data_IF_568937474643
#
_entry.id   IF_568937474643
#
_cell.length_a   1.000
_cell.length_b   1.000
_cell.length_c   1.000
_cell.angle_alpha   90.00
_cell.angle_beta   90.00
_cell.angle_gamma   90.00
#
_symmetry.space_group_name_H-M   'P 1'
#
loop_
_entity.id
_entity.type
_entity.pdbx_description
1 polymer ?
#
# COMPACT_ATOMS: atom_id res chain seq x y z
N UNK A 1 18.62 -13.33 -71.04
CA UNK A 1 17.20 -13.06 -71.13
C UNK A 1 16.84 -14.43 -70.41
N UNK A 2 16.32 -14.56 -69.22
CA UNK A 2 15.81 -15.36 -68.36
C UNK A 2 14.61 -14.94 -67.90
N UNK A 3 13.32 -15.71 -68.11
CA UNK A 3 12.20 -16.76 -67.54
C UNK A 3 11.64 -15.87 -66.33
N UNK A 4 10.01 -15.50 -66.62
CA UNK A 4 9.42 -14.71 -65.26
C UNK A 4 9.16 -15.80 -64.39
N UNK A 5 8.88 -15.69 -63.27
CA UNK A 5 8.20 -16.00 -62.02
C UNK A 5 7.10 -15.95 -61.37
N UNK A 6 6.34 -17.12 -61.15
CA UNK A 6 4.90 -16.92 -60.68
C UNK A 6 4.96 -16.73 -59.24
N UNK A 7 4.49 -16.26 -58.58
CA UNK A 7 3.71 -15.73 -56.99
C UNK A 7 3.41 -17.06 -56.46
N UNK A 8 3.81 -17.35 -55.26
CA UNK A 8 2.94 -18.70 -53.92
C UNK A 8 2.15 -18.27 -53.31
N UNK A 9 1.05 -18.68 -52.57
CA UNK A 9 0.60 -18.41 -51.21
C UNK A 9 1.44 -19.32 -50.35
N UNK A 10 1.39 -18.98 -49.24
CA UNK A 10 0.69 -19.64 -47.86
C UNK A 10 1.17 -21.47 -47.76
N UNK A 11 2.20 -21.72 -47.05
CA UNK A 11 2.09 -22.90 -46.41
C UNK A 11 3.00 -23.07 -45.13
N UNK A 12 2.71 -22.72 -43.72
CA UNK A 12 2.78 -23.64 -42.83
C UNK A 12 3.80 -23.88 -42.00
N UNK A 13 4.62 -23.30 -40.87
CA UNK A 13 5.25 -24.24 -40.00
C UNK A 13 6.70 -23.89 -39.99
N UNK A 14 7.26 -23.64 -38.77
CA UNK A 14 8.54 -24.23 -37.81
C UNK A 14 9.48 -22.87 -37.59
N UNK A 15 9.39 -22.15 -36.56
CA UNK A 15 9.97 -21.26 -36.19
C UNK A 15 9.51 -20.74 -34.95
N UNK A 16 9.86 -21.56 -33.58
CA UNK A 16 9.01 -20.73 -32.16
C UNK A 16 9.77 -19.51 -32.52
N UNK A 17 9.17 -18.70 -31.03
CA UNK A 17 10.07 -17.22 -30.45
C UNK A 17 10.14 -17.69 -29.35
N UNK A 18 11.41 -17.73 -29.56
CA UNK A 18 12.27 -17.37 -27.88
C UNK A 18 11.45 -16.04 -26.91
N UNK A 19 10.98 -16.30 -25.68
CA UNK A 19 11.57 -15.13 -24.64
C UNK A 19 10.20 -14.78 -23.80
N UNK A 20 9.28 -15.43 -23.03
CA UNK A 20 8.59 -14.97 -22.05
C UNK A 20 9.37 -14.79 -21.07
N UNK A 21 10.09 -13.46 -20.10
CA UNK A 21 10.51 -13.61 -18.74
C UNK A 21 9.18 -12.56 -18.24
N UNK A 22 8.55 -13.59 -17.95
CA UNK A 22 7.12 -13.20 -17.06
C UNK A 22 7.17 -13.78 -15.75
N UNK A 23 7.73 -12.85 -14.80
CA UNK A 23 7.51 -12.61 -13.58
C UNK A 23 6.35 -13.89 -12.80
N UNK A 24 5.80 -14.68 -12.28
CA UNK A 24 5.25 -15.37 -11.97
C UNK A 24 4.54 -14.73 -10.31
N UNK A 25 3.48 -14.30 -10.44
CA UNK A 25 3.12 -13.60 -8.93
C UNK A 25 3.09 -14.45 -7.99
N UNK A 26 3.39 -14.22 -6.60
CA UNK A 26 3.85 -15.11 -5.88
C UNK A 26 2.26 -16.09 -5.33
N UNK A 27 1.12 -15.22 -5.76
CA UNK A 27 -0.13 -16.54 -5.77
C UNK A 27 -0.30 -17.72 -6.53
N UNK A 28 0.56 -18.01 -7.70
CA UNK A 28 0.17 -19.19 -8.27
C UNK A 28 1.00 -20.17 -8.12
N UNK A 29 1.82 -20.36 -7.39
CA UNK A 29 3.06 -21.29 -6.73
C UNK A 29 2.37 -22.51 -6.38
N UNK A 30 0.93 -22.30 -5.88
CA UNK A 30 0.68 -23.74 -4.99
C UNK A 30 -0.01 -24.80 -6.13
N UNK A 31 0.33 -24.61 -7.36
CA UNK A 31 -0.72 -25.78 -7.75
C UNK A 31 0.53 -26.40 -8.56
N UNK A 32 1.14 -27.52 -7.89
CA UNK A 32 2.00 -28.65 -9.19
C UNK A 32 1.70 -30.00 -8.26
N UNK A 33 1.28 -30.86 -8.89
CA UNK A 33 0.98 -32.98 -8.41
C UNK A 33 2.23 -33.34 -8.00
N UNK A 34 2.38 -33.86 -7.05
CA UNK A 34 3.71 -34.77 -6.93
C UNK A 34 3.82 -35.75 -7.60
N UNK A 35 5.01 -35.75 -8.58
CA UNK A 35 5.51 -37.20 -8.99
C UNK A 35 6.12 -38.03 -8.71
N UNK A 36 5.62 -38.96 -8.40
CA UNK A 36 6.19 -39.88 -7.11
C UNK A 36 7.17 -40.66 -7.87
N UNK A 37 9.10 -41.13 -7.57
CA UNK A 37 9.73 -41.65 -8.04
C UNK A 37 10.39 -42.52 -7.34
N UNK A 38 10.37 -43.87 -7.83
CA UNK A 38 11.10 -45.29 -7.66
C UNK A 38 12.35 -44.80 -7.64
N UNK A 39 12.99 -46.02 -5.98
CA UNK A 39 14.74 -45.49 -6.16
C UNK A 39 15.57 -46.73 -6.84
N UNK A 40 16.43 -46.18 -7.32
CA UNK A 40 17.99 -47.21 -7.78
C UNK A 40 19.05 -46.94 -6.58
N UNK A 41 19.75 -47.99 -6.50
CA UNK A 41 20.86 -48.07 -5.79
C UNK A 41 21.97 -47.41 -5.88
N UNK A 42 22.05 -46.91 -4.53
CA UNK A 42 23.65 -46.44 -3.92
C UNK A 42 25.23 -46.02 -5.09
N UNK A 43 25.62 -45.40 -5.13
CA UNK A 43 26.47 -45.20 -4.93
C UNK A 43 27.37 -43.64 -3.97
N UNK A 44 27.89 -44.15 -3.17
CA UNK A 44 28.72 -43.44 -2.02
C UNK A 44 29.46 -42.32 -3.29
N UNK A 45 29.39 -41.07 -2.65
CA UNK A 45 30.54 -40.19 -3.02
C UNK A 45 30.24 -38.70 -2.58
N UNK A 46 30.76 -38.56 -1.35
CA UNK A 46 30.78 -36.91 -0.95
C UNK A 46 29.75 -36.72 0.26
N UNK A 47 30.36 -36.32 1.27
CA UNK A 47 30.08 -35.21 2.32
C UNK A 47 29.83 -33.43 1.72
N UNK A 48 30.24 -33.00 0.87
CA UNK A 48 30.12 -31.57 0.43
C UNK A 48 29.01 -31.72 -0.46
N UNK A 49 28.23 -32.34 -0.81
CA UNK A 49 26.60 -32.57 -1.58
C UNK A 49 25.58 -32.40 -0.94
N UNK A 50 25.96 -33.19 0.99
CA UNK A 50 25.45 -33.06 1.50
C UNK A 50 24.85 -32.00 2.39
N UNK A 51 25.44 -31.36 2.51
CA UNK A 51 25.90 -29.58 3.54
C UNK A 51 24.89 -28.64 2.30
N UNK A 52 25.15 -28.45 1.05
CA UNK A 52 23.87 -27.92 0.16
C UNK A 52 22.99 -28.53 0.00
N UNK A 53 22.60 -29.76 -0.37
CA UNK A 53 20.90 -30.16 -0.12
C UNK A 53 20.65 -29.61 1.29
N UNK A 54 21.42 -29.72 2.53
CA UNK A 54 20.64 -29.43 3.89
C UNK A 54 20.59 -27.85 3.60
N UNK A 55 21.50 -27.26 3.20
CA UNK A 55 21.01 -25.34 3.31
C UNK A 55 20.09 -25.61 2.01
N UNK A 56 19.56 -26.26 0.90
CA UNK A 56 18.63 -25.73 0.05
C UNK A 56 17.37 -26.20 1.08
N UNK A 57 17.14 -27.32 1.49
CA UNK A 57 16.21 -28.09 2.58
C UNK A 57 15.76 -27.01 3.54
N UNK A 58 16.86 -26.36 4.00
CA UNK A 58 16.32 -25.14 5.40
C UNK A 58 15.78 -23.79 4.20
N UNK A 59 16.43 -22.93 3.27
CA UNK A 59 15.90 -22.33 2.67
C UNK A 59 14.73 -22.55 2.01
N UNK A 60 14.18 -23.70 1.74
CA UNK A 60 13.16 -23.70 1.62
C UNK A 60 12.19 -24.00 2.28
N UNK A 61 12.36 -24.53 3.57
CA UNK A 61 11.85 -24.51 5.02
C UNK A 61 11.60 -22.99 5.32
N UNK A 62 12.21 -21.97 5.10
CA UNK A 62 12.50 -20.78 5.62
C UNK A 62 11.72 -20.15 4.18
N UNK A 63 11.60 -20.54 3.05
CA UNK A 63 10.56 -19.59 2.15
C UNK A 63 9.02 -20.00 2.85
N UNK A 64 8.99 -20.84 2.88
CA UNK A 64 7.54 -22.07 3.18
C UNK A 64 7.22 -21.14 4.13
N UNK A 65 8.02 -20.82 5.41
CA UNK A 65 7.41 -19.97 6.62
C UNK A 65 7.36 -18.81 6.61
N UNK A 66 7.81 -17.85 5.78
CA UNK A 66 7.89 -16.48 5.75
C UNK A 66 7.24 -16.18 4.81
N UNK A 67 6.38 -17.03 3.85
CA UNK A 67 5.04 -16.63 3.02
C UNK A 67 3.69 -16.78 4.07
N UNK A 68 4.18 -17.99 4.77
CA UNK A 68 2.65 -18.35 5.82
C UNK A 68 2.63 -17.18 6.85
N UNK A 69 3.91 -16.17 7.68
CA UNK A 69 3.99 -15.58 7.92
C UNK A 69 5.06 -14.35 7.77
N UNK A 70 4.34 -13.33 7.05
CA UNK A 70 5.27 -12.39 6.45
C UNK A 70 5.51 -11.10 7.01
N UNK A 71 5.02 -11.26 8.45
CA UNK A 71 5.91 -10.16 9.46
C UNK A 71 6.84 -10.60 9.94
N UNK A 72 7.24 -12.11 9.38
CA UNK A 72 8.73 -12.49 10.15
C UNK A 72 9.93 -12.26 9.54
N UNK A 73 10.11 -11.64 7.95
CA UNK A 73 11.21 -11.42 7.79
C UNK A 73 11.33 -9.55 7.98
N UNK A 74 10.27 -8.66 8.31
CA UNK A 74 10.61 -7.51 8.83
C UNK A 74 11.27 -7.28 10.34
N UNK A 75 10.31 -8.82 10.73
CA UNK A 75 10.61 -8.74 12.25
C UNK A 75 12.06 -9.27 12.42
N UNK A 76 12.35 -10.03 11.37
CA UNK A 76 14.01 -10.52 11.55
C UNK A 76 14.98 -9.00 11.90
N UNK A 77 14.56 -8.38 10.52
CA UNK A 77 15.47 -7.29 10.06
C UNK A 77 15.59 -6.21 11.39
N UNK A 78 14.42 -5.73 11.81
CA UNK A 78 14.09 -5.03 13.05
C UNK A 78 15.39 -5.95 14.04
N UNK A 79 14.85 -6.80 14.46
CA UNK A 79 15.78 -7.15 15.69
C UNK A 79 17.43 -7.46 15.19
N UNK A 80 17.33 -7.41 13.76
CA UNK A 80 18.74 -7.35 13.74
C UNK A 80 19.88 -5.90 14.38
N UNK A 81 18.85 -4.84 13.98
CA UNK A 81 19.29 -3.74 13.49
C UNK A 81 19.50 -3.31 15.53
N UNK A 82 18.22 -3.81 16.01
CA UNK A 82 18.13 -3.56 17.68
C UNK A 82 19.21 -4.64 18.12
N UNK A 83 19.78 -5.67 17.55
CA UNK A 83 20.94 -6.31 18.35
C UNK A 83 22.22 -5.67 17.90
N UNK A 84 22.34 -5.26 16.76
CA UNK A 84 23.31 -4.59 16.35
C UNK A 84 23.96 -2.99 17.68
N UNK A 85 22.61 -2.58 17.64
CA UNK A 85 22.93 -1.88 18.66
C UNK A 85 22.67 -1.79 20.32
N UNK A 86 22.28 -3.38 20.55
CA UNK A 86 22.69 -3.84 22.09
C UNK A 86 23.62 -3.85 22.48
N UNK A 87 25.04 -4.48 21.16
CA UNK A 87 25.93 -4.47 21.18
C UNK A 87 27.21 -3.16 22.03
N UNK A 88 27.00 -2.44 21.92
CA UNK A 88 27.29 -1.20 22.38
C UNK A 88 26.36 0.04 21.89
N UNK A 89 25.57 0.08 22.99
CA UNK A 89 24.47 0.96 23.30
C UNK A 89 25.26 2.47 23.93
N UNK A 90 25.70 3.22 22.88
CA UNK A 90 26.50 4.51 23.09
C UNK A 90 26.01 5.31 21.89
N UNK A 91 26.15 6.64 22.06
CA UNK A 91 25.75 7.62 20.60
C UNK A 91 27.03 7.30 19.44
N UNK A 92 28.24 6.44 20.06
CA UNK A 92 29.07 6.46 18.92
C UNK A 92 28.39 4.72 18.30
N UNK A 93 27.68 4.31 18.18
CA UNK A 93 27.08 3.37 17.29
C UNK A 93 26.15 3.54 16.20
N UNK A 94 26.89 3.41 15.10
CA UNK A 94 26.21 3.51 13.74
C UNK A 94 24.36 3.67 13.65
N UNK A 95 24.32 2.64 14.17
CA UNK A 95 22.51 2.09 14.43
C UNK A 95 21.74 3.21 15.62
N UNK A 96 22.54 4.04 16.55
CA UNK A 96 21.89 4.67 17.35
C UNK A 96 21.25 5.79 16.59
N UNK A 97 21.08 6.15 15.25
CA UNK A 97 20.74 7.05 14.99
C UNK A 97 19.38 6.42 13.75
N UNK A 98 19.51 5.24 14.22
CA UNK A 98 18.38 4.85 13.51
C UNK A 98 16.91 4.36 14.20
N UNK A 99 17.59 4.85 15.55
CA UNK A 99 16.07 4.14 16.84
C UNK A 99 16.45 5.69 16.96
N UNK A 100 17.39 6.63 17.49
CA UNK A 100 16.98 7.77 18.09
C UNK A 100 17.28 9.17 17.30
N UNK A 101 16.72 10.51 17.40
CA UNK A 101 16.18 11.73 16.57
C UNK A 101 17.85 12.02 16.51
N UNK A 102 18.66 12.10 15.11
CA UNK A 102 19.89 12.65 14.94
C UNK A 102 20.01 13.90 15.19
N UNK A 103 21.06 14.93 15.18
CA UNK A 103 21.29 15.97 15.40
C UNK A 103 20.96 17.23 16.19
N UNK A 104 20.70 16.80 17.73
CA UNK A 104 19.98 18.02 18.72
C UNK A 104 21.31 18.73 18.23
N UNK A 105 20.55 20.35 18.69
CA UNK A 105 21.47 21.43 18.77
C UNK A 105 20.98 21.95 20.55
N UNK A 106 22.22 22.71 20.83
CA UNK A 106 22.53 23.17 22.22
C UNK A 106 21.00 24.75 22.27
N UNK A 107 20.17 24.24 23.01
CA UNK A 107 19.01 25.12 23.66
C UNK A 107 19.57 25.80 24.82
N UNK A 108 19.09 26.86 25.44
CA UNK A 108 18.82 27.32 26.56
C UNK A 108 18.26 26.57 27.61
N UNK A 109 18.98 26.53 28.90
CA UNK A 109 17.96 26.42 29.78
C UNK A 109 16.92 26.54 30.20
N UNK A 110 15.68 25.16 29.89
CA UNK A 110 14.15 25.78 30.28
C UNK A 110 13.38 25.67 29.10
N UNK A 111 14.26 25.63 27.93
CA UNK A 111 13.96 25.49 26.62
C UNK A 111 13.48 24.24 25.52
N UNK A 112 12.60 23.69 25.59
CA UNK A 112 12.78 22.45 24.27
C UNK A 112 13.79 22.25 23.54
N UNK A 113 14.55 21.07 23.40
CA UNK A 113 15.61 20.45 22.60
C UNK A 113 15.19 20.78 21.45
N UNK A 114 15.97 21.27 20.74
CA UNK A 114 15.87 21.73 19.00
C UNK A 114 16.55 20.99 18.22
N UNK A 115 16.44 20.00 17.19
CA UNK A 115 16.71 19.18 16.89
C UNK A 115 16.78 19.67 14.96
N UNK A 116 18.44 19.53 14.37
CA UNK A 116 18.40 19.75 12.84
C UNK A 116 18.32 19.22 11.87
N UNK A 117 18.59 18.99 10.90
CA UNK A 117 18.58 17.88 9.64
C UNK A 117 19.69 17.13 9.13
N UNK A 118 20.11 16.30 9.16
CA UNK A 118 20.77 15.38 7.94
C UNK A 118 21.06 14.28 7.20
N UNK A 119 21.97 14.07 6.84
CA UNK A 119 21.92 12.29 6.15
C UNK A 119 21.38 11.25 6.88
N UNK A 120 21.86 11.30 8.40
CA UNK A 120 21.01 10.14 9.55
C UNK A 120 19.67 10.30 9.56
N UNK A 121 19.28 11.27 9.18
CA UNK A 121 17.54 11.05 9.45
C UNK A 121 16.93 10.14 8.46
N UNK A 122 17.88 9.79 6.96
CA UNK A 122 17.13 8.92 6.60
C UNK A 122 17.01 7.19 6.98
N UNK A 123 18.32 7.82 8.13
CA UNK A 123 18.36 6.10 8.88
C UNK A 123 17.03 5.68 9.68
N UNK A 124 17.10 6.54 10.65
CA UNK A 124 15.92 6.35 11.09
C UNK A 124 14.70 6.12 10.32
N UNK A 125 14.29 7.03 9.20
CA UNK A 125 13.57 6.58 7.92
C UNK A 125 13.18 4.98 7.82
N UNK A 126 14.18 4.69 7.20
CA UNK A 126 14.62 3.37 6.50
C UNK A 126 14.23 2.59 8.02
N UNK A 127 14.51 2.38 9.06
CA UNK A 127 14.54 1.66 10.22
C UNK A 127 12.81 2.03 10.50
N UNK A 128 12.20 2.87 10.87
CA UNK A 128 11.07 2.61 11.45
C UNK A 128 10.11 2.52 10.15
N UNK A 129 10.55 2.21 9.01
CA UNK A 129 9.43 1.85 7.97
C UNK A 129 9.68 0.35 7.87
N UNK A 130 10.92 -0.09 8.50
CA UNK A 130 10.69 -1.58 8.48
C UNK A 130 10.00 -1.84 9.90
N UNK A 131 10.10 -1.19 10.83
CA UNK A 131 8.80 -1.14 12.09
C UNK A 131 7.52 -1.05 11.85
N UNK A 132 7.47 -0.37 10.92
CA UNK A 132 6.09 0.04 10.04
C UNK A 132 5.65 -1.26 9.68
N UNK A 133 6.40 -1.96 8.85
CA UNK A 133 6.73 -3.20 8.22
C UNK A 133 5.99 -4.48 9.19
N UNK A 134 6.81 -4.46 10.03
CA UNK A 134 6.60 -5.70 10.60
C UNK A 134 5.01 -5.52 11.77
N UNK A 135 4.95 -4.20 12.27
CA UNK A 135 3.60 -4.03 13.04
C UNK A 135 2.72 -3.95 11.98
N UNK A 136 2.60 -3.98 10.81
CA UNK A 136 1.26 -4.22 10.08
C UNK A 136 1.16 -5.32 9.72
N UNK A 137 2.07 -5.77 9.26
CA UNK A 137 1.83 -7.27 9.08
C UNK A 137 1.69 -8.26 10.13
N UNK A 138 2.19 -7.95 11.46
CA UNK A 138 1.97 -8.94 12.51
C UNK A 138 0.45 -8.28 12.96
N UNK A 139 -0.27 -7.09 13.01
CA UNK A 139 -1.04 -6.68 13.48
C UNK A 139 -2.33 -7.38 12.42
N UNK A 140 -2.79 -7.24 11.32
CA UNK A 140 -3.20 -7.91 10.03
C UNK A 140 -3.51 -9.52 10.21
N UNK A 141 -2.45 -10.14 10.62
CA UNK A 141 -1.89 -11.24 10.46
C UNK A 141 -2.50 -11.95 11.99
N UNK A 142 -2.32 -11.60 13.09
CA UNK A 142 -2.53 -11.91 14.70
C UNK A 142 -3.79 -11.13 15.40
N UNK A 143 -3.94 -10.16 15.01
CA UNK A 143 -5.35 -9.41 15.35
C UNK A 143 -6.32 -9.30 15.17
N UNK A 144 -6.01 -8.43 13.87
CA UNK A 144 -7.19 -8.21 12.76
C UNK A 144 -8.00 -9.54 12.34
N UNK A 145 -7.12 -10.27 11.50
CA UNK A 145 -7.63 -11.75 11.09
C UNK A 145 -8.64 -12.20 11.77
N UNK A 146 -7.94 -12.83 13.13
CA UNK A 146 -9.16 -13.41 14.15
C UNK A 146 -10.38 -12.23 14.38
N UNK A 147 -10.41 -11.04 14.76
CA UNK A 147 -11.59 -10.32 14.64
C UNK A 147 -12.46 -10.36 13.73
N UNK A 148 -12.02 -10.18 12.44
CA UNK A 148 -12.65 -10.70 11.12
C UNK A 148 -13.57 -11.78 10.84
N UNK A 149 -12.73 -12.75 11.56
CA UNK A 149 -13.98 -14.26 11.68
C UNK A 149 -14.55 -14.05 12.72
N UNK A 150 -13.88 -13.74 14.16
CA UNK A 150 -15.24 -13.29 15.10
C UNK A 150 -16.48 -12.36 14.55
N UNK A 151 -16.37 -11.54 13.48
CA UNK A 151 -17.18 -10.76 13.25
C UNK A 151 -18.22 -11.21 12.23
N UNK A 152 -17.77 -12.45 12.09
CA UNK A 152 -18.42 -13.06 10.62
C UNK A 152 -18.55 -12.90 9.05
N UNK A 153 -17.05 -12.18 8.72
CA UNK A 153 -16.27 -11.88 7.69
C UNK A 153 -15.84 -13.23 6.86
N UNK A 154 -16.88 -14.15 6.60
CA UNK A 154 -16.67 -15.38 6.23
C UNK A 154 -15.43 -15.51 4.42
N UNK A 155 -15.90 -14.19 3.89
CA UNK A 155 -15.30 -14.51 2.05
C UNK A 155 -13.44 -13.92 2.02
N UNK A 156 -12.89 -14.42 2.18
CA UNK A 156 -11.31 -14.40 1.95
C UNK A 156 -11.02 -12.64 1.32
N UNK A 157 -11.44 -12.42 0.17
CA UNK A 157 -11.65 -11.01 -0.39
C UNK A 157 -11.96 -9.83 0.27
N UNK A 158 -12.79 -10.03 0.73
CA UNK A 158 -13.60 -9.28 1.56
C UNK A 158 -12.94 -9.09 3.26
N UNK A 159 -12.48 -10.29 3.83
CA UNK A 159 -11.85 -10.34 4.51
C UNK A 159 -10.17 -9.51 4.56
N UNK A 160 -9.37 -9.77 3.80
CA UNK A 160 -8.31 -9.18 3.40
C UNK A 160 -8.56 -7.44 3.01
N UNK A 161 -9.69 -7.01 2.32
CA UNK A 161 -10.05 -5.69 2.69
C UNK A 161 -10.32 -4.98 3.94
N UNK A 162 -11.25 -5.79 4.60
CA UNK A 162 -11.32 -5.49 6.03
C UNK A 162 -10.09 -5.24 7.17
N UNK A 163 -8.94 -6.36 6.43
CA UNK A 163 -8.17 -6.17 7.32
C UNK A 163 -6.90 -4.69 6.83
N UNK A 164 -6.85 -4.51 5.51
CA UNK A 164 -6.26 -3.15 5.23
C UNK A 164 -6.60 -1.91 5.65
N UNK A 165 -8.30 -1.81 5.43
CA UNK A 165 -9.04 -0.84 6.06
C UNK A 165 -8.94 -1.04 7.55
N UNK A 166 -8.90 -1.71 8.41
CA UNK A 166 -8.70 -1.70 9.89
C UNK A 166 -7.43 -1.37 10.39
N UNK A 167 -6.49 -1.61 9.52
CA UNK A 167 -5.10 -1.55 9.83
C UNK A 167 -5.07 0.27 9.85
N UNK A 168 -5.33 0.67 8.71
CA UNK A 168 -5.31 2.47 8.05
C UNK A 168 -6.05 2.85 9.79
N UNK A 169 -7.35 2.66 9.57
CA UNK A 169 -7.70 3.13 10.83
C UNK A 169 -7.41 3.29 12.14
N UNK A 170 -6.61 1.78 12.77
CA UNK A 170 -5.87 1.73 13.62
C UNK A 170 -4.63 3.15 14.16
N UNK A 171 -3.97 3.10 12.58
CA UNK A 171 -2.86 3.47 12.26
C UNK A 171 -3.26 5.39 12.51
N UNK A 172 -4.17 5.50 12.15
CA UNK A 172 -4.63 7.10 11.86
C UNK A 172 -5.38 7.63 13.36
N UNK A 173 -5.93 6.68 13.87
CA UNK A 173 -6.74 6.34 15.00
C UNK A 173 -5.66 7.11 16.33
N UNK A 174 -4.10 6.76 16.03
CA UNK A 174 -2.87 7.07 16.99
C UNK A 174 -2.41 8.42 16.20
N UNK A 175 -2.05 8.36 15.04
CA UNK A 175 -1.13 9.47 14.33
C UNK A 175 -1.96 10.46 14.14
N UNK A 176 -3.11 10.65 14.04
CA UNK A 176 -4.31 11.80 13.89
C UNK A 176 -4.18 12.52 14.87
N UNK A 177 -4.32 12.32 16.33
CA UNK A 177 -4.61 13.06 17.56
C UNK A 177 -3.10 13.42 17.56
N UNK A 178 -2.04 12.80 17.56
CA UNK A 178 -0.18 12.65 17.97
C UNK A 178 -0.30 14.21 17.12
N UNK A 179 -0.44 14.12 15.60
CA UNK A 179 -0.32 15.56 14.80
C UNK A 179 -1.15 16.55 15.12
N UNK A 180 -1.89 16.57 15.84
CA UNK A 180 -3.03 17.60 16.55
C UNK A 180 -2.14 17.95 17.39
N UNK A 181 -1.78 17.56 18.18
CA UNK A 181 -0.94 17.70 19.12
C UNK A 181 0.32 18.62 19.11
N UNK A 182 1.20 17.60 18.29
CA UNK A 182 2.77 18.41 17.60
C UNK A 182 1.89 19.57 16.78
N UNK A 183 0.98 19.85 15.94
CA UNK A 183 0.77 21.33 16.08
C UNK A 183 0.32 22.27 16.33
N UNK A 184 -0.57 22.01 17.52
CA UNK A 184 -0.74 22.68 18.35
C UNK A 184 0.62 23.52 19.20
N UNK A 185 1.40 22.49 19.59
CA UNK A 185 3.34 22.99 19.97
C UNK A 185 3.61 23.69 18.85
N UNK A 186 2.72 24.11 17.48
CA UNK A 186 3.74 24.72 16.41
C UNK A 186 2.89 26.01 16.17
N UNK A 187 3.50 27.06 15.71
CA UNK A 187 2.88 28.49 15.10
C UNK A 187 1.66 28.37 14.38
N UNK A 188 1.88 27.04 13.79
CA UNK A 188 0.94 26.55 12.89
C UNK A 188 -0.61 26.35 13.23
N UNK A 189 -0.72 26.26 14.54
CA UNK A 189 -2.23 25.73 15.09
C UNK A 189 -3.33 26.25 14.59
N UNK A 190 -4.11 25.27 14.46
CA UNK A 190 -5.69 25.32 13.26
C UNK A 190 -5.19 26.18 11.93
N UNK A 191 -4.43 25.76 11.41
CA UNK A 191 -4.16 26.18 10.21
C UNK A 191 -3.43 27.69 9.68
N UNK A 192 -3.11 28.11 10.75
CA UNK A 192 -2.38 29.61 10.26
C UNK A 192 -1.09 29.09 9.70
N UNK A 193 -2.08 29.93 8.38
CA UNK A 193 -0.76 30.06 6.98
C UNK A 193 0.49 31.12 6.71
N UNK A 194 -0.15 32.06 7.66
CA UNK A 194 1.04 33.10 7.48
C UNK A 194 2.43 32.63 8.89
N UNK A 195 1.75 31.74 9.63
CA UNK A 195 3.04 31.12 10.50
C UNK A 195 3.29 30.22 9.52
N UNK A 196 3.09 29.81 8.54
CA UNK A 196 3.95 28.64 7.86
C UNK A 196 4.78 29.94 6.92
N UNK A 197 5.14 31.17 7.15
CA UNK A 197 6.40 31.47 6.09
C UNK A 197 6.90 32.54 7.15
N UNK A 198 6.47 33.03 8.12
CA UNK A 198 7.07 33.74 9.26
C UNK A 198 8.16 33.40 9.70
N UNK A 199 9.35 33.76 10.50
CA UNK A 199 10.55 33.58 10.79
C UNK A 199 11.63 32.18 9.60
N UNK A 200 10.50 32.32 8.63
CA UNK A 200 11.20 31.13 7.13
C UNK A 200 12.71 31.61 7.11
N UNK A 201 13.99 30.79 6.59
CA UNK A 201 13.66 29.52 7.10
C UNK A 201 13.92 28.39 8.36
N UNK A 202 13.01 27.42 8.66
CA UNK A 202 12.49 26.74 10.02
C UNK A 202 13.56 25.93 9.87
N UNK A 203 14.93 26.30 10.45
CA UNK A 203 16.33 24.96 10.08
C UNK A 203 15.94 24.29 11.50
N UNK A 204 15.05 24.29 12.36
CA UNK A 204 15.06 23.75 13.32
C UNK A 204 14.02 23.16 14.02
N UNK A 205 13.34 21.95 14.91
CA UNK A 205 12.03 21.48 15.58
C UNK A 205 12.63 20.95 16.46
N UNK A 206 11.90 20.79 17.42
CA UNK A 206 11.34 20.65 18.71
C UNK A 206 11.04 18.84 18.29
N UNK A 207 11.92 18.42 19.32
CA UNK A 207 11.76 16.49 19.28
C UNK A 207 10.97 15.56 19.03
N UNK A 208 9.30 16.24 19.51
CA UNK A 208 8.30 15.68 19.13
C UNK A 208 7.83 15.81 17.68
N UNK A 209 8.04 17.25 16.81
CA UNK A 209 8.02 17.61 16.03
C UNK A 209 8.66 16.76 14.97
N UNK A 210 10.01 16.49 15.32
CA UNK A 210 11.12 16.06 14.00
C UNK A 210 10.34 14.76 14.03
N UNK A 211 10.39 14.12 15.02
CA UNK A 211 9.78 12.36 15.32
C UNK A 211 8.76 12.25 14.62
N UNK A 212 7.65 12.85 14.60
CA UNK A 212 6.16 13.05 14.28
C UNK A 212 6.51 13.16 12.41
N UNK A 213 7.23 14.13 12.10
CA UNK A 213 7.19 14.45 10.97
C UNK A 213 7.92 13.21 9.84
N UNK A 214 8.97 12.68 10.86
CA UNK A 214 9.97 11.38 10.25
C UNK A 214 9.48 10.15 10.18
N UNK A 215 8.39 9.93 11.46
CA UNK A 215 7.34 8.70 11.19
C UNK A 215 6.68 8.49 10.33
N UNK A 216 5.87 9.97 9.88
CA UNK A 216 4.88 9.97 8.86
C UNK A 216 5.73 9.89 7.74
N UNK A 217 6.82 10.33 7.29
CA UNK A 217 8.01 9.54 5.80
C UNK A 217 8.28 8.67 5.83
N UNK A 218 7.76 7.44 6.84
CA UNK A 218 8.52 6.13 7.37
C UNK A 218 7.03 5.48 7.10
N UNK A 219 5.88 6.44 7.21
CA UNK A 219 4.71 5.36 6.83
C UNK A 219 4.56 5.31 5.07
N UNK A 220 4.50 6.76 4.70
CA UNK A 220 4.54 6.93 3.40
C UNK A 220 5.34 6.63 2.44
N UNK A 221 6.88 5.93 3.14
CA UNK A 221 7.40 5.21 2.06
C UNK A 221 7.08 3.89 2.76
N UNK A 222 6.81 2.92 3.58
CA UNK A 222 6.02 1.98 3.96
C UNK A 222 4.80 1.75 2.56
N UNK A 223 3.80 2.13 2.99
CA UNK A 223 2.77 2.19 1.65
C UNK A 223 3.23 2.35 0.34
N UNK A 224 4.33 3.30 0.04
CA UNK A 224 5.01 3.24 -1.37
C UNK A 224 5.51 1.70 -1.75
N UNK A 225 6.09 1.31 -0.67
CA UNK A 225 6.57 -0.31 -0.83
C UNK A 225 5.78 -0.85 -1.00
N UNK A 226 4.80 -0.52 -0.36
CA UNK A 226 3.28 -1.94 -0.35
C UNK A 226 2.55 -1.94 -1.35
N UNK A 227 2.71 -0.76 -2.26
CA UNK A 227 2.02 -0.27 -3.45
C UNK A 227 3.19 -0.93 -4.80
N UNK A 228 4.50 -0.29 -4.69
CA UNK A 228 5.32 -1.10 -5.59
C UNK A 228 5.87 -2.44 -5.82
N UNK A 229 5.65 -3.06 -4.78
CA UNK A 229 5.70 -4.50 -4.74
C UNK A 229 4.33 -5.20 -5.21
N UNK A 230 3.60 -4.10 -5.53
CA UNK A 230 1.91 -5.12 -5.46
C UNK A 230 1.87 -6.00 -4.44
N UNK A 231 2.00 -5.62 -3.11
CA UNK A 231 1.33 -6.37 -1.83
C UNK A 231 -0.12 -6.64 -1.84
N UNK A 232 -0.86 -5.51 -2.97
CA UNK A 232 -1.85 -5.34 -2.55
C UNK A 232 -2.56 -5.58 -4.21
N UNK A 233 -3.90 -6.11 -4.03
CA UNK A 233 -4.79 -6.34 -5.66
C UNK A 233 -4.80 -4.94 -6.18
N UNK A 234 -4.31 -4.69 -7.09
CA UNK A 234 -4.37 -4.03 -7.80
C UNK A 234 -6.01 -3.61 -7.80
N UNK A 235 -6.54 -1.55 -7.54
CA UNK A 235 -8.04 -0.90 -7.73
C UNK A 235 -8.25 -1.01 -9.15
N UNK A 236 -9.16 -0.46 -8.78
CA UNK A 236 -9.80 -0.12 -10.36
C UNK A 236 -8.88 1.64 -10.78
N UNK A 237 -8.60 2.18 -9.47
CA UNK A 237 -7.95 3.44 -9.51
C UNK A 237 -6.83 3.39 -9.32
N UNK A 238 -5.83 2.71 -9.48
CA UNK A 238 -4.40 2.19 -9.00
C UNK A 238 -3.19 3.42 -10.14
N UNK A 239 -3.50 4.01 -11.26
CA UNK A 239 -3.40 4.96 -11.76
C UNK A 239 -2.74 6.70 -10.97
N UNK A 240 -3.77 6.83 -10.23
CA UNK A 240 -4.25 7.62 -9.74
C UNK A 240 -3.37 7.60 -8.16
N UNK A 241 -3.89 6.25 -7.86
CA UNK A 241 -3.16 5.98 -6.88
C UNK A 241 -1.23 6.10 -6.60
N UNK A 242 -0.99 5.73 -8.11
CA UNK A 242 0.79 5.61 -7.66
C UNK A 242 0.68 7.41 -8.16
N UNK A 243 -0.05 8.11 -8.97
CA UNK A 243 0.32 9.39 -8.90
C UNK A 243 0.54 9.81 -7.63
N UNK A 244 -0.77 9.85 -7.07
CA UNK A 244 -0.66 10.24 -5.81
C UNK A 244 0.55 10.03 -4.49
N UNK A 245 0.80 8.96 -5.07
CA UNK A 245 2.02 8.41 -3.73
C UNK A 245 3.36 9.12 -4.62
N UNK A 246 3.34 9.15 -5.88
CA UNK A 246 5.06 9.72 -6.23
C UNK A 246 4.58 11.60 -5.61
N UNK A 247 3.66 12.22 -6.11
CA UNK A 247 3.34 13.40 -5.59
C UNK A 247 3.37 13.77 -4.18
N UNK A 248 2.83 12.73 -2.87
CA UNK A 248 2.83 12.99 -2.04
C UNK A 248 4.30 12.54 -1.20
N UNK A 249 5.03 11.84 -1.48
CA UNK A 249 6.61 11.73 -1.28
C UNK A 249 7.68 12.54 -2.48
N UNK A 250 7.11 13.23 -3.01
CA UNK A 250 7.80 14.40 -3.57
C UNK A 250 7.90 15.36 -2.78
N UNK A 251 6.26 15.81 -2.11
CA UNK A 251 5.85 16.76 -1.01
C UNK A 251 6.26 16.80 0.14
N UNK A 252 6.51 15.53 0.59
CA UNK A 252 7.45 15.00 1.81
C UNK A 252 8.95 15.46 1.60
N UNK A 253 9.58 14.83 0.41
CA UNK A 253 11.15 15.19 0.60
C UNK A 253 11.18 16.40 0.41
N UNK A 254 10.40 17.26 -0.59
CA UNK A 254 11.05 18.87 -0.75
C UNK A 254 10.60 19.40 0.15
N UNK A 255 9.66 18.94 1.11
CA UNK A 255 9.00 20.30 2.32
C UNK A 255 10.35 19.69 3.66
N UNK A 256 10.81 18.45 3.48
CA UNK A 256 12.28 18.48 4.61
C UNK A 256 13.14 18.56 4.28
N UNK A 257 13.44 18.90 2.79
CA UNK A 257 14.61 19.39 2.20
C UNK A 257 14.88 21.31 2.00
N UNK A 258 13.74 21.38 1.69
CA UNK A 258 13.89 22.99 2.02
C UNK A 258 12.94 23.59 3.01
N UNK A 259 13.03 22.81 3.88
CA UNK A 259 11.99 23.90 5.02
C UNK A 259 11.07 24.52 5.07
N UNK A 260 10.18 23.62 4.30
CA UNK A 260 8.75 23.68 4.23
C UNK A 260 8.24 23.28 5.50
N UNK A 261 8.53 22.84 6.50
CA UNK A 261 7.96 21.74 7.21
C UNK A 261 6.46 22.03 8.07
N UNK A 262 6.41 23.33 8.06
CA UNK A 262 5.27 24.00 8.85
C UNK A 262 4.53 23.86 7.72
N UNK A 263 4.21 23.99 6.71
CA UNK A 263 3.25 23.47 5.63
C UNK A 263 3.47 22.04 5.52
N UNK A 264 4.49 21.21 5.57
CA UNK A 264 3.88 19.74 5.57
C UNK A 264 3.28 19.52 6.61
N UNK A 265 3.45 19.85 7.72
CA UNK A 265 2.54 19.29 8.93
C UNK A 265 0.84 19.59 8.84
N UNK A 266 0.81 20.67 8.32
CA UNK A 266 -0.73 20.99 7.79
C UNK A 266 -1.48 20.02 7.11
N UNK A 267 -0.63 19.42 6.01
CA UNK A 267 -0.95 18.81 4.56
C UNK A 267 -1.01 17.35 5.54
N UNK A 268 -0.32 17.13 6.08
CA UNK A 268 -0.16 15.47 6.76
C UNK A 268 -1.48 15.69 8.01
N UNK A 269 -1.97 16.50 8.56
CA UNK A 269 -3.28 16.46 9.55
C UNK A 269 -4.66 16.54 8.55
N UNK A 270 -4.24 17.43 7.53
CA UNK A 270 -5.84 17.56 6.61
C UNK A 270 -5.79 15.83 5.99
N UNK A 271 -5.23 15.42 5.70
CA UNK A 271 -4.79 13.96 4.91
C UNK A 271 -4.85 12.75 6.13
N UNK A 272 -4.48 12.63 6.56
CA UNK A 272 -4.37 11.67 7.79
C UNK A 272 -5.69 11.78 8.49
N UNK A 273 -6.01 12.70 8.88
CA UNK A 273 -7.75 12.52 9.65
C UNK A 273 -8.83 12.33 9.16
N UNK A 274 -8.97 12.56 7.55
CA UNK A 274 -9.96 12.77 6.83
C UNK A 274 -9.91 11.01 6.16
N UNK A 275 -8.08 10.14 5.88
CA UNK A 275 -8.24 8.81 5.83
C UNK A 275 -8.69 8.00 6.98
N UNK A 276 -8.38 8.92 7.81
CA UNK A 276 -9.21 8.01 9.35
C UNK A 276 -10.47 7.75 9.17
N UNK A 277 -11.66 8.76 9.15
CA UNK A 277 -12.93 8.76 8.74
C UNK A 277 -13.43 8.02 7.07
N UNK A 278 -12.31 7.51 6.08
CA UNK A 278 -12.31 7.26 4.92
C UNK A 278 -12.61 5.43 5.13
N UNK A 279 -11.55 5.34 6.20
CA UNK A 279 -11.27 3.59 6.45
C UNK A 279 -12.09 2.80 7.60
N UNK A 280 -12.66 3.96 8.32
CA UNK A 280 -13.95 3.75 9.59
C UNK A 280 -14.87 3.34 8.55
N UNK A 281 -15.22 4.46 7.59
CA UNK A 281 -16.51 4.28 7.30
C UNK A 281 -16.66 2.93 6.28
N UNK A 282 -15.14 2.49 5.71
CA UNK A 282 -15.36 1.21 5.17
C UNK A 282 -15.44 0.28 5.66
N UNK A 283 -14.57 0.27 6.87
CA UNK A 283 -15.05 -0.89 8.04
C UNK A 283 -16.42 -0.92 8.75
N UNK A 284 -17.01 0.14 8.96
CA UNK A 284 -18.01 -0.06 8.96
C UNK A 284 -19.35 -0.61 8.01
N UNK A 285 -18.72 -0.16 6.99
CA UNK A 285 -20.02 -0.84 5.64
C UNK A 285 -19.21 -2.61 5.60
N UNK A 286 -17.91 -3.02 5.89
CA UNK A 286 -18.09 -4.03 5.64
C UNK A 286 -18.64 -5.29 6.99
N UNK A 287 -18.91 -4.44 7.93
CA UNK A 287 -19.28 -5.22 9.66
C UNK A 287 -21.48 -4.75 8.68
N UNK A 288 -21.55 -4.30 7.85
CA UNK A 288 -23.12 -3.92 7.88
C UNK A 288 -23.66 -3.50 8.90
N UNK A 289 -22.76 -2.49 9.21
CA UNK A 289 -23.15 -1.56 11.06
C UNK A 289 -24.44 -0.67 10.46
N UNK A 290 -25.52 -0.77 11.20
CA UNK A 290 -26.75 0.45 10.80
C UNK A 290 -26.24 1.89 10.83
N UNK A 291 -25.26 2.21 11.60
CA UNK A 291 -24.67 3.52 11.65
C UNK A 291 -23.82 3.88 10.43
N UNK A 292 -23.27 3.23 9.30
CA UNK A 292 -23.08 3.38 8.03
C UNK A 292 -23.33 4.20 6.83
N UNK A 293 -24.37 4.51 6.78
CA UNK A 293 -24.75 6.10 6.31
C UNK A 293 -24.89 7.15 6.61
N UNK A 294 -25.06 7.47 8.13
CA UNK A 294 -24.79 8.76 9.19
C UNK A 294 -23.60 8.82 9.11
N UNK A 295 -22.81 8.11 9.09
CA UNK A 295 -20.92 7.96 9.17
C UNK A 295 -20.61 8.28 7.62
N UNK A 296 -21.16 7.67 6.83
CA UNK A 296 -20.89 8.06 5.45
C UNK A 296 -20.76 9.47 5.17
N UNK A 297 -22.22 9.92 5.33
CA UNK A 297 -22.40 11.31 5.88
C UNK A 297 -21.41 12.38 6.23
N UNK A 298 -21.13 11.87 7.93
CA UNK A 298 -19.81 12.41 8.07
C UNK A 298 -18.42 12.80 7.60
N UNK A 299 -18.23 11.22 6.88
CA UNK A 299 -16.98 11.47 6.26
C UNK A 299 -17.11 12.38 5.31
N UNK A 300 -18.08 12.38 4.08
CA UNK A 300 -18.09 13.55 3.41
C UNK A 300 -17.95 14.92 3.88
N UNK A 301 -18.42 15.33 4.87
CA UNK A 301 -18.60 16.08 5.02
C UNK A 301 -17.10 16.68 5.64
N UNK A 302 -16.30 15.99 6.77
CA UNK A 302 -14.65 16.09 7.01
C UNK A 302 -13.95 16.21 5.72
N UNK A 303 -14.23 15.34 4.99
CA UNK A 303 -13.30 14.88 3.62
C UNK A 303 -13.40 16.20 2.55
N UNK A 304 -14.28 16.72 2.89
CA UNK A 304 -15.03 18.27 1.97
C UNK A 304 -14.02 19.32 2.86
N UNK A 305 -14.07 19.60 4.44
CA UNK A 305 -13.50 20.69 5.19
C UNK A 305 -11.84 20.25 4.96
N UNK A 306 -11.88 19.57 5.29
CA UNK A 306 -10.09 19.02 5.45
C UNK A 306 -9.40 18.70 3.86
N UNK A 307 -9.99 18.51 3.02
CA UNK A 307 -8.84 17.75 2.01
C UNK A 307 -9.13 19.11 0.97
N UNK A 308 -10.42 19.84 0.51
CA UNK A 308 -10.50 20.86 -0.24
C UNK A 308 -10.30 21.96 0.57
N UNK A 309 -11.67 22.50 1.22
CA UNK A 309 -11.32 23.57 1.89
C UNK A 309 -10.29 24.48 2.58
N UNK A 310 -9.55 23.50 3.30
CA UNK A 310 -8.23 23.51 3.97
C UNK A 310 -6.79 23.75 3.20
N UNK A 311 -7.21 22.50 2.01
CA UNK A 311 -6.10 22.57 1.00
C UNK A 311 -6.38 24.15 -0.25
N UNK A 312 -7.37 24.01 -0.49
CA UNK A 312 -7.57 25.61 -1.27
C UNK A 312 -7.13 27.16 0.31
N UNK A 313 -7.45 26.57 0.61
CA UNK A 313 -6.54 28.19 1.91
C UNK A 313 -4.94 28.01 1.64
N UNK A 314 -4.61 27.27 1.82
CA UNK A 314 -3.21 26.60 2.23
C UNK A 314 -2.53 27.06 0.45
N UNK A 315 -3.42 26.64 -0.47
CA UNK A 315 -3.32 27.36 -1.86
C UNK A 315 -3.38 28.47 -2.15
N UNK A 316 -3.76 29.00 -1.45
CA UNK A 316 -4.13 30.81 -1.64
C UNK A 316 -3.67 31.47 -1.13
N UNK A 317 -2.59 31.09 0.34
CA UNK A 317 -1.85 31.49 0.85
C UNK A 317 -0.49 31.58 -0.15
N UNK A 318 0.02 30.03 -0.54
CA UNK A 318 1.14 30.00 -1.25
C UNK A 318 0.99 30.75 -2.36
N UNK A 319 -0.30 31.49 -3.30
CA UNK A 319 -0.26 32.31 -4.36
C UNK A 319 0.00 33.71 -3.77
N UNK A 320 -0.80 34.48 -2.79
CA UNK A 320 -0.79 35.57 -1.58
C UNK A 320 0.30 35.86 -0.86
N UNK A 321 -0.08 35.14 0.00
CA UNK A 321 1.21 35.42 1.12
C UNK A 321 2.78 34.96 1.27
N UNK A 322 2.85 33.87 0.59
CA UNK A 322 4.38 33.29 0.26
C UNK A 322 5.08 34.49 0.13
N UNK A 323 4.65 35.71 -0.84
CA UNK A 323 5.73 36.23 -1.74
C UNK A 323 5.53 37.74 -0.40
N UNK A 324 5.18 37.78 0.50
CA UNK A 324 5.04 39.03 0.95
C UNK A 324 5.24 38.99 2.55
N UNK A 325 5.22 38.01 2.82
CA UNK A 325 5.83 37.24 4.47
C UNK A 325 6.92 37.00 5.09
N UNK A 326 7.92 37.69 5.43
CA UNK A 326 9.18 37.56 5.47
C UNK A 326 9.87 37.94 4.01
N UNK A 327 11.78 37.28 4.50
CA UNK A 327 12.15 37.48 3.08
C UNK A 327 11.67 36.73 1.66
N UNK A 328 12.08 36.93 0.92
CA UNK A 328 11.21 36.58 -0.39
C UNK A 328 12.36 36.58 -1.66
N UNK A 329 13.80 35.92 -0.99
CA UNK A 329 15.30 35.63 -2.43
C UNK A 329 15.45 34.02 -1.67
N UNK A 330 16.08 34.30 -3.31
CA UNK A 330 16.96 32.53 -2.67
C UNK A 330 18.34 32.78 -2.38
N UNK A 331 18.82 32.40 -1.35
CA UNK A 331 20.07 32.08 -0.75
C UNK A 331 20.56 31.10 0.14
N UNK A 332 21.57 30.42 -0.73
CA UNK A 332 22.72 29.18 -0.76
C UNK A 332 23.07 29.34 0.88
N UNK A 333 23.58 30.16 1.52
CA UNK A 333 24.26 30.34 2.73
C UNK A 333 23.23 30.25 3.66
N UNK A 334 22.22 31.11 3.55
CA UNK A 334 21.99 31.07 4.35
C UNK A 334 20.56 30.55 4.49
N UNK A 335 20.57 29.38 3.84
CA UNK A 335 19.46 28.31 3.18
C UNK A 335 17.98 29.08 3.18
N UNK A 336 17.98 30.12 2.63
CA UNK A 336 17.20 30.76 2.21
C UNK A 336 16.29 30.52 0.97
N UNK A 337 14.99 29.46 0.78
CA UNK A 337 14.27 28.54 0.11
C UNK A 337 13.60 29.70 -0.81
N UNK A 338 12.92 30.77 0.02
CA UNK A 338 11.73 31.29 -0.55
C UNK A 338 11.84 32.30 -1.75
N UNK A 339 11.47 31.95 -2.85
CA UNK A 339 11.84 32.13 -4.11
C UNK A 339 10.64 31.86 -5.07
N UNK A 340 10.93 32.87 -6.22
CA UNK A 340 9.71 32.30 -7.15
C UNK A 340 9.59 30.87 -7.89
N UNK A 341 10.82 30.05 -7.66
CA UNK A 341 11.04 28.25 -7.91
C UNK A 341 10.36 27.61 -6.90
N UNK A 342 10.88 28.35 -5.82
CA UNK A 342 9.92 27.25 -4.46
C UNK A 342 8.72 27.32 -4.53
N UNK A 343 8.04 28.66 -4.97
CA UNK A 343 6.23 28.72 -4.80
C UNK A 343 5.95 28.21 -5.92
N UNK A 344 6.39 28.26 -7.03
CA UNK A 344 5.79 27.81 -8.25
C UNK A 344 5.82 25.66 -8.30
N UNK A 345 7.00 25.51 -7.77
CA UNK A 345 6.37 24.30 -7.45
C UNK A 345 6.01 23.85 -6.40
N UNK A 346 6.11 24.20 -5.25
CA UNK A 346 5.13 24.31 -4.29
C UNK A 346 4.01 24.01 -4.34
N UNK A 347 3.30 25.40 -4.83
CA UNK A 347 2.02 25.29 -5.57
C UNK A 347 1.58 23.94 -6.35
N UNK A 348 2.31 23.67 -7.52
CA UNK A 348 2.57 22.75 -8.25
C UNK A 348 2.32 21.15 -7.77
N UNK A 349 2.81 21.15 -6.97
CA UNK A 349 2.58 19.65 -6.09
C UNK A 349 1.54 19.63 -5.46
N UNK A 350 1.10 21.05 -4.88
CA UNK A 350 0.05 20.76 -3.82
C UNK A 350 -1.53 20.87 -4.97
N UNK A 351 -1.43 21.51 -5.91
CA UNK A 351 -2.61 21.64 -6.87
C UNK A 351 -2.58 20.28 -7.13
N UNK A 352 -1.44 19.57 -7.45
CA UNK A 352 -1.61 18.24 -8.02
C UNK A 352 -2.32 17.32 -6.71
N UNK A 353 -2.06 17.40 -5.51
CA UNK A 353 -2.70 16.84 -4.75
C UNK A 353 -4.33 17.01 -4.31
N UNK A 354 -4.77 18.68 -4.58
CA UNK A 354 -5.67 18.83 -4.80
C UNK A 354 -7.02 18.22 -6.23
N UNK A 355 -6.02 18.04 -7.07
CA UNK A 355 -6.73 17.61 -8.25
C UNK A 355 -6.85 15.86 -7.86
N UNK A 356 -5.95 15.26 -6.94
CA UNK A 356 -6.04 13.74 -7.18
C UNK A 356 -7.28 13.75 -5.87
N UNK A 357 -7.03 14.43 -5.10
CA UNK A 357 -8.11 14.52 -3.52
C UNK A 357 -9.72 15.10 -4.59
N UNK A 358 -9.54 15.99 -5.57
CA UNK A 358 -10.85 16.34 -6.16
C UNK A 358 -11.43 14.88 -7.24
N UNK A 359 -10.66 14.26 -7.51
CA UNK A 359 -10.62 12.91 -8.69
C UNK A 359 -11.74 11.93 -7.66
N UNK A 360 -11.16 11.91 -6.22
CA UNK A 360 -11.58 10.95 -5.12
C UNK A 360 -12.78 11.17 -4.74
N UNK A 361 -13.18 12.91 -4.47
CA UNK A 361 -14.31 13.48 -4.15
C UNK A 361 -15.38 13.04 -5.07
N UNK A 362 -15.15 13.37 -6.25
CA UNK A 362 -16.54 13.16 -7.76
C UNK A 362 -16.82 11.09 -7.65
N UNK A 363 -15.92 10.93 -7.29
CA UNK A 363 -16.32 9.52 -6.91
C UNK A 363 -16.94 9.01 -5.64
N UNK A 364 -16.79 9.23 -4.30
CA UNK A 364 -17.12 9.06 -3.24
C UNK A 364 -18.75 10.17 -3.46
N UNK A 365 -18.93 11.45 -3.83
CA UNK A 365 -20.04 11.81 -4.17
C UNK A 365 -20.82 11.21 -5.13
N UNK A 366 -20.39 10.00 -6.45
CA UNK A 366 -21.23 9.50 -7.10
C UNK A 366 -21.82 8.10 -6.61
N UNK A 367 -20.80 8.02 -5.42
CA UNK A 367 -21.10 6.49 -4.55
C UNK A 367 -22.30 6.76 -3.33
N UNK A 368 -22.33 8.34 -3.00
CA UNK A 368 -22.99 8.86 -2.14
C UNK A 368 -25.12 9.02 -2.90
N UNK A 369 -24.64 9.78 -4.15
CA UNK A 369 -25.95 9.80 -5.23
C UNK A 369 -26.57 8.23 -5.44
N UNK A 370 -25.50 7.30 -5.29
CA UNK A 370 -26.30 5.89 -5.70
C UNK A 370 -27.12 5.07 -4.39
N UNK A 371 -26.04 5.50 -3.69
CA UNK A 371 -26.73 5.02 -2.44
C UNK A 371 -28.23 5.63 -1.69
N UNK A 372 -28.00 6.96 -2.33
CA UNK A 372 -29.46 7.78 -1.85
C UNK A 372 -30.32 7.33 -2.44
N UNK A 373 -30.42 6.91 -3.97
CA UNK A 373 -31.13 6.63 -5.07
C UNK A 373 -31.49 4.74 -4.97
N UNK A 374 -30.67 3.85 -4.33
CA UNK A 374 -31.10 3.16 -4.03
C UNK A 374 -31.51 2.55 -2.73
N UNK A 375 -31.48 3.40 -1.83
CA UNK A 375 -32.23 3.65 -0.05
C UNK A 375 -33.69 3.66 -0.61
N UNK A 376 -33.53 4.88 -1.98
CA UNK A 376 -35.14 5.23 -2.50
C UNK A 376 -35.64 3.86 -3.03
N UNK A 377 -34.96 3.65 -3.96
CA UNK A 377 -35.82 2.58 -4.85
C UNK A 377 -35.87 1.19 -3.89
N UNK A 378 -35.01 1.13 -3.25
CA UNK A 378 -35.26 -0.60 -2.00
C UNK A 378 -36.60 -0.38 -1.19
N UNK A 379 -37.24 0.52 -1.29
CA UNK A 379 -39.16 0.51 -0.65
C UNK A 379 -39.26 0.40 -2.08
N UNK A 380 -39.66 0.39 -3.13
CA UNK A 380 -40.28 -0.84 -4.44
C UNK A 380 -39.63 -1.44 -4.95
N UNK A 381 -38.16 -2.11 -4.54
CA UNK A 381 -37.65 -3.06 -5.54
C UNK A 381 -36.28 -3.42 -4.75
N UNK A 382 -36.06 -4.70 -3.53
CA UNK A 382 -34.86 -4.93 -2.68
C UNK A 382 -34.43 -6.08 -2.55
N UNK A 383 -34.57 -7.19 -4.20
CA UNK A 383 -33.78 -7.89 -3.91
C UNK A 383 -32.58 -8.63 -5.37
N UNK A 384 -32.34 -7.22 -6.10
CA UNK A 384 -31.65 -7.38 -7.28
C UNK A 384 -29.98 -7.19 -7.17
N UNK A 385 -30.20 -6.53 -6.10
CA UNK A 385 -28.60 -5.88 -6.18
C UNK A 385 -27.44 -6.70 -5.75
N UNK A 386 -27.66 -7.62 -4.86
CA UNK A 386 -26.45 -8.87 -4.08
C UNK A 386 -26.36 -9.71 -5.50
N UNK A 387 -26.80 -10.12 -6.67
CA UNK A 387 -26.87 -10.87 -7.35
C UNK A 387 -25.94 -10.60 -8.60
N UNK A 388 -26.24 -9.00 -8.91
CA UNK A 388 -25.02 -8.35 -10.00
C UNK A 388 -23.68 -8.68 -9.15
N UNK A 389 -23.31 -8.74 -8.38
CA UNK A 389 -21.97 -8.52 -8.12
C UNK A 389 -21.23 -10.07 -7.96
N UNK A 390 -22.44 -11.01 -7.54
CA UNK A 390 -21.94 -12.51 -7.56
C UNK A 390 -22.23 -12.93 -8.88
N UNK A 391 -22.89 -12.63 -9.97
CA UNK A 391 -22.56 -12.63 -11.34
C UNK A 391 -21.44 -12.50 -12.24
N UNK A 392 -20.65 -11.39 -11.53
CA UNK A 392 -19.20 -10.88 -12.48
C UNK A 392 -18.47 -12.06 -11.87
N UNK A 393 -18.20 -11.66 -10.62
CA UNK A 393 -17.66 -13.05 -9.72
C UNK A 393 -17.62 -14.44 -10.49
N UNK A 394 -18.56 -14.90 -10.61
CA UNK A 394 -18.98 -16.17 -10.94
C UNK A 394 -18.23 -16.35 -12.61
N UNK A 395 -18.75 -15.18 -13.42
CA UNK A 395 -18.41 -14.77 -14.86
C UNK A 395 -16.66 -14.69 -14.96
N UNK A 396 -16.00 -14.24 -14.23
CA UNK A 396 -14.91 -14.29 -14.32
C UNK A 396 -14.21 -15.68 -14.16
N UNK A 397 -14.36 -16.14 -12.82
CA UNK A 397 -14.21 -17.65 -13.06
C UNK A 397 -14.08 -18.82 -13.48
N UNK A 398 -15.82 -18.81 -14.09
CA UNK A 398 -15.79 -19.18 -15.64
C UNK A 398 -14.45 -19.41 -16.68
N UNK A 399 -14.40 -17.87 -16.90
CA UNK A 399 -13.22 -17.53 -18.23
C UNK A 399 -12.14 -17.88 -17.81
N UNK A 400 -11.58 -18.06 -16.71
CA UNK A 400 -10.36 -18.69 -16.06
C UNK A 400 -10.65 -19.92 -16.63
N UNK A 401 -11.49 -20.46 -15.77
CA UNK A 401 -11.56 -21.94 -16.23
C UNK A 401 -11.47 -22.57 -17.80
N UNK A 402 -12.12 -21.57 -18.31
CA UNK A 402 -12.35 -22.17 -19.79
C UNK A 402 -10.92 -21.67 -20.46
N UNK A 403 -10.33 -20.96 -20.26
CA UNK A 403 -8.89 -20.47 -20.52
C UNK A 403 -8.11 -21.87 -19.71
N UNK A 404 -7.75 -22.06 -18.79
CA UNK A 404 -7.15 -23.19 -18.32
C UNK A 404 -7.37 -24.75 -19.39
N UNK A 405 -8.49 -25.19 -19.29
CA UNK A 405 -8.71 -25.92 -20.19
C UNK A 405 -8.61 -26.07 -21.61
N UNK A 406 -8.60 -25.15 -22.34
CA UNK A 406 -8.28 -24.45 -23.70
C UNK A 406 -7.08 -25.16 -23.89
N UNK A 407 -5.35 -25.03 -22.62
CA UNK A 407 -4.46 -24.86 -22.84
C UNK A 407 -4.26 -26.68 -22.30
N UNK A 408 -5.17 -27.32 -22.38
CA UNK A 408 -4.34 -29.03 -21.98
C UNK A 408 -3.99 -29.28 -23.21
N UNK A 409 -2.63 -29.83 -23.81
CA UNK A 409 -2.50 -30.30 -25.08
C UNK A 409 -3.03 -31.60 -24.94
N UNK A 410 -3.94 -31.75 -25.83
CA UNK A 410 -4.46 -33.44 -26.08
C UNK A 410 -3.27 -34.59 -26.73
N UNK A 411 -3.23 -35.63 -26.36
CA UNK A 411 -1.91 -36.30 -26.41
C UNK A 411 -2.98 -37.51 -27.43
N UNK A 412 -2.49 -37.02 -28.55
CA UNK A 412 -3.35 -38.37 -29.67
C UNK A 412 -2.40 -39.66 -30.15
N UNK A 413 -2.91 -40.69 -29.55
CA UNK A 413 -1.96 -41.81 -29.52
C UNK A 413 -2.82 -43.00 -30.74
N UNK A 414 -2.65 -43.47 -32.32
CA UNK A 414 -2.66 -43.84 -33.11
C UNK A 414 -4.58 -43.43 -33.41
N UNK A 415 -4.51 -41.76 -33.17
CA UNK A 415 -5.60 -41.41 -34.58
C UNK A 415 -7.19 -41.73 -33.29
N UNK A 416 -7.37 -41.68 -32.41
CA UNK A 416 -8.19 -41.79 -31.50
C UNK A 416 -7.77 -40.95 -30.05
N UNK A 417 -8.75 -39.65 -29.74
CA UNK A 417 -8.92 -39.14 -28.63
C UNK A 417 -8.95 -39.60 -27.46
N UNK A 418 -8.54 -39.39 -26.47
CA UNK A 418 -8.74 -40.51 -25.42
C UNK A 418 -9.45 -38.91 -24.32
N UNK A 419 -10.92 -38.87 -24.22
CA UNK A 419 -11.48 -37.94 -23.58
C UNK A 419 -11.48 -38.84 -22.02
N UNK A 420 -10.24 -38.13 -21.17
CA UNK A 420 -10.42 -38.92 -19.62
C UNK A 420 -11.80 -38.69 -18.67
N UNK A 421 -12.54 -39.83 -18.72
CA UNK A 421 -13.33 -40.06 -18.27
C UNK A 421 -13.29 -39.55 -16.70
N UNK A 422 -13.30 -38.45 -16.11
CA UNK A 422 -13.28 -38.59 -14.79
C UNK A 422 -15.25 -38.85 -14.12
N UNK A 423 -15.15 -39.78 -13.90
CA UNK A 423 -16.53 -40.63 -13.01
C UNK A 423 -17.20 -39.83 -12.38
N UNK A 424 -18.45 -40.01 -12.52
CA UNK A 424 -19.72 -40.29 -11.59
C UNK A 424 -20.84 -39.80 -12.66
N UNK A 425 -21.36 -41.21 -13.02
CA UNK A 425 -22.40 -41.82 -12.84
C UNK A 425 -22.78 -43.38 -12.40
N UNK A 426 -23.34 -43.56 -11.61
CA UNK A 426 -24.20 -45.06 -10.95
C UNK A 426 -25.28 -44.60 -10.43
N UNK A 427 -25.94 -44.97 -11.25
CA UNK A 427 -27.21 -44.84 -11.10
C UNK A 427 -27.75 -46.58 -11.50
N UNK A 428 -28.06 -47.57 -11.57
CA UNK A 428 -28.27 -48.81 -11.66
C UNK A 428 -29.87 -49.08 -11.98
N UNK A 429 -30.35 -48.57 -13.20
CA UNK A 429 -31.95 -49.79 -13.59
C UNK A 429 -31.72 -50.85 -13.61
N UNK A 430 -33.21 -51.23 -12.97
CA UNK A 430 -33.75 -51.95 -13.65
C UNK A 430 -33.29 -53.37 -13.55
N UNK A 431 -33.79 -54.78 -12.92
CA UNK A 431 -33.97 -56.22 -13.30
C UNK A 431 -35.05 -56.87 -12.87
N UNK A 432 -35.76 -57.12 -14.30
CA UNK A 432 -37.23 -57.49 -14.98
C UNK A 432 -37.48 -58.71 -13.59
N UNK A 433 -38.66 -58.94 -13.10
CA UNK A 433 -39.64 -60.43 -12.97
C UNK A 433 -39.67 -61.31 -12.08
N UNK A 434 -40.47 -61.53 -11.19
CA UNK A 434 -41.56 -62.39 -11.23
C UNK A 434 -41.90 -62.87 -9.89
N UNK A 435 -42.87 -63.42 -9.30
CA UNK A 435 -43.27 -63.22 -8.11
C UNK A 435 -45.07 -62.61 -8.00
#
# INVERSE_FOLDING_TARGET
MSKPRPRRKSSSLGGEPRGDTGASALATLSLMPQVCRTPTPTQEKTTRTSKRRKARSLLKRYVRVSLRHTWLNPLILMLLVLALYAVNPSTSNPFYNCIFLAYPLDTPAGEPTQYGKGKADFAFVAFYTIVLSFSREFLMQRMIRPLAIRLGIQRKAKQARFMEQFYTAMYFAIFGPFGLYVMRRSPVWYFNTDAMFEGFPHRSHEAVFKAYYLLQASYWAQQAIVLLLMLEKPRKDFKELVLHHVVTLALIWLSYRFHFTYMGIAVYITMDISDFFLATSKVLNYLNSPITGPYFGLFIAVWFYLRHYLNFYILWATLTTFRTIGPYELNWETQQYKCWISQIITFSLLFALQAVNMFWFILILRIAWRFVRSSVAKDERSEDEEEEEEIVEEQEKEKLIKQVQANIPSVELNGETLVGATGRDSTPEGLKRRG
#
